data_IF_122602370409
#
_entry.id   IF_122602370409
#
_cell.length_a   1.000
_cell.length_b   1.000
_cell.length_c   1.000
_cell.angle_alpha   90.00
_cell.angle_beta   90.00
_cell.angle_gamma   90.00
#
_symmetry.space_group_name_H-M   'P 1'
#
loop_
_entity.id
_entity.type
_entity.pdbx_description
1 polymer ?
#
# COMPACT_ATOMS: atom_id res chain seq x y z
N UNK A 1 3.61 11.65 -4.39
CA UNK A 1 3.90 10.55 -4.17
C UNK A 1 3.71 10.18 -2.70
N UNK A 2 4.27 11.06 -2.12
CA UNK A 2 4.33 11.17 -0.61
C UNK A 2 2.96 10.67 0.04
N UNK A 3 2.04 11.39 -0.26
CA UNK A 3 0.84 11.08 0.50
C UNK A 3 0.62 9.71 0.85
N UNK A 4 0.70 9.06 -0.39
CA UNK A 4 0.37 7.41 -0.89
C UNK A 4 1.62 6.70 0.24
N UNK A 5 2.86 7.03 -0.20
CA UNK A 5 3.50 6.14 0.33
C UNK A 5 4.07 6.67 2.05
N UNK A 6 4.83 7.85 1.63
CA UNK A 6 5.03 8.28 3.36
C UNK A 6 3.78 8.58 4.06
N UNK A 7 2.44 8.64 3.43
CA UNK A 7 1.15 8.53 4.58
C UNK A 7 0.68 7.34 4.13
N UNK A 8 -0.05 6.97 3.23
CA UNK A 8 -1.09 5.64 3.70
C UNK A 8 -0.48 4.14 3.62
N UNK A 9 0.81 4.32 3.00
CA UNK A 9 1.40 2.92 3.14
C UNK A 9 2.31 2.67 4.00
N UNK A 10 2.96 3.74 4.50
CA UNK A 10 3.51 4.17 6.11
C UNK A 10 2.79 3.74 6.89
N UNK A 11 1.49 4.29 6.94
CA UNK A 11 0.64 4.15 8.34
C UNK A 11 0.18 2.50 7.86
N UNK A 12 -0.12 1.38 7.15
CA UNK A 12 -0.76 0.75 7.07
C UNK A 12 0.41 -0.26 7.73
N UNK A 13 1.61 -0.04 7.25
CA UNK A 13 2.78 -0.89 7.44
C UNK A 13 2.76 -0.84 9.52
N UNK A 14 2.73 0.72 10.02
CA UNK A 14 2.52 0.80 11.25
C UNK A 14 1.07 0.59 12.02
N UNK A 15 0.53 0.38 11.78
CA UNK A 15 -0.69 -0.71 11.85
C UNK A 15 -0.94 -2.25 11.53
N UNK A 16 -0.10 -2.49 10.73
CA UNK A 16 0.12 -4.25 10.83
C UNK A 16 1.13 -4.62 11.77
N UNK A 17 2.10 -3.95 11.59
CA UNK A 17 3.18 -4.06 12.87
C UNK A 17 3.61 -3.83 13.72
N UNK A 18 3.22 -2.55 14.36
CA UNK A 18 3.61 -1.73 15.74
C UNK A 18 3.06 -2.61 17.28
N UNK A 19 3.62 -2.66 17.89
CA UNK A 19 3.14 -3.02 18.99
C UNK A 19 2.42 -2.72 19.75
N UNK A 20 1.58 -1.46 19.48
CA UNK A 20 0.45 -0.64 20.57
C UNK A 20 -0.73 -1.39 19.84
N UNK A 21 -0.95 -2.21 18.12
CA UNK A 21 -2.25 -2.91 17.48
C UNK A 21 -1.77 -4.19 17.57
N UNK A 22 -0.68 -4.88 18.42
CA UNK A 22 -0.78 -6.01 18.68
C UNK A 22 -1.86 -7.22 18.70
N UNK A 23 -2.82 -6.15 19.86
CA UNK A 23 -4.16 -6.88 20.14
C UNK A 23 -5.58 -6.59 19.12
N UNK A 24 -4.86 -5.80 17.72
CA UNK A 24 -6.22 -6.05 17.02
C UNK A 24 -5.88 -6.50 15.93
N UNK A 25 -7.39 -6.75 15.08
CA UNK A 25 -7.41 -8.05 14.26
C UNK A 25 -6.20 -7.96 13.01
N UNK A 26 -6.35 -6.76 12.39
CA UNK A 26 -5.62 -6.41 11.45
C UNK A 26 -3.82 -6.42 11.87
N UNK A 27 -3.41 -6.95 12.87
CA UNK A 27 -2.21 -6.96 13.50
C UNK A 27 -1.41 -8.24 12.88
N UNK A 28 -0.32 -8.02 12.37
CA UNK A 28 0.44 -8.98 11.68
C UNK A 28 1.99 -8.84 12.15
N UNK A 29 2.25 -8.42 13.70
CA UNK A 29 3.13 -8.27 14.58
C UNK A 29 3.89 -9.96 14.78
N UNK A 30 2.97 -10.76 14.92
CA UNK A 30 3.25 -12.34 15.01
C UNK A 30 4.14 -12.20 13.59
N UNK A 31 3.90 -12.33 12.58
CA UNK A 31 4.23 -12.96 11.38
C UNK A 31 5.92 -12.05 10.58
N UNK A 32 6.07 -11.26 11.86
CA UNK A 32 7.37 -10.54 10.87
C UNK A 32 8.60 -11.36 10.86
N UNK A 33 8.93 -12.35 11.73
CA UNK A 33 9.81 -13.40 11.41
C UNK A 33 9.55 -13.50 9.62
N UNK A 34 8.52 -14.01 9.62
CA UNK A 34 7.71 -14.68 8.49
C UNK A 34 7.92 -13.79 6.99
N UNK A 35 7.60 -12.43 7.19
CA UNK A 35 7.70 -11.46 6.56
C UNK A 35 8.86 -10.90 5.80
N UNK A 36 9.54 -10.86 6.84
CA UNK A 36 11.64 -10.56 6.53
C UNK A 36 12.01 -11.78 5.94
N UNK A 37 11.87 -12.95 5.99
CA UNK A 37 12.04 -14.38 5.38
C UNK A 37 11.64 -14.20 3.47
N UNK A 38 10.31 -13.37 3.71
CA UNK A 38 9.97 -13.73 2.11
C UNK A 38 10.43 -12.32 1.24
N UNK A 39 10.46 -11.47 2.45
CA UNK A 39 11.30 -10.12 1.47
C UNK A 39 12.74 -10.42 1.21
N UNK A 40 13.36 -11.32 1.58
CA UNK A 40 14.67 -11.79 1.42
C UNK A 40 14.69 -13.24 0.23
N UNK A 41 13.80 -13.59 -0.08
CA UNK A 41 13.12 -14.87 -0.82
C UNK A 41 12.55 -14.20 -1.94
N UNK A 42 11.96 -13.01 -2.10
CA UNK A 42 11.29 -12.55 -3.76
C UNK A 42 12.67 -11.85 -3.74
N UNK A 43 12.70 -12.03 -5.33
CA UNK A 43 13.47 -11.36 -6.51
C UNK A 43 13.00 -10.05 -6.97
N UNK A 44 13.16 -8.89 -7.28
CA UNK A 44 12.04 -7.95 -7.93
C UNK A 44 12.46 -7.56 -9.26
N UNK A 45 11.87 -7.44 -10.36
CA UNK A 45 12.23 -6.46 -11.51
C UNK A 45 13.45 -6.22 -11.56
N UNK A 46 14.48 -6.24 -12.30
CA UNK A 46 15.89 -5.88 -12.45
C UNK A 46 16.13 -4.48 -12.20
N UNK A 47 15.09 -3.79 -12.36
CA UNK A 47 14.81 -2.35 -12.67
C UNK A 47 14.90 -1.82 -11.16
N UNK A 48 14.20 -2.62 -10.20
CA UNK A 48 13.93 -2.00 -8.86
C UNK A 48 15.66 -1.33 -8.00
N UNK A 49 15.74 -0.37 -8.06
CA UNK A 49 17.11 0.19 -7.78
C UNK A 49 17.16 0.43 -5.64
N UNK A 50 16.08 -0.41 -5.41
CA UNK A 50 16.03 -0.70 -3.82
C UNK A 50 14.92 -1.47 -3.09
N UNK A 51 15.91 -2.75 -2.35
CA UNK A 51 15.02 -3.87 -1.66
C UNK A 51 14.21 -3.05 -0.58
N UNK A 52 13.60 -3.72 -0.38
CA UNK A 52 12.83 -3.03 1.39
C UNK A 52 13.74 -3.49 2.10
N UNK A 53 14.23 -3.10 3.65
CA UNK A 53 14.65 -3.96 4.36
C UNK A 53 13.94 -4.34 5.32
N UNK A 54 14.64 -5.11 6.96
CA UNK A 54 13.49 -5.51 7.88
C UNK A 54 11.97 -5.03 7.80
N UNK A 55 11.12 -5.33 8.00
CA UNK A 55 9.64 -4.89 7.72
C UNK A 55 9.31 -4.17 9.40
N UNK A 56 10.32 -4.43 10.23
CA UNK A 56 10.75 -4.27 11.69
C UNK A 56 11.07 -2.31 11.57
N UNK A 57 11.83 -2.16 10.76
CA UNK A 57 12.53 -0.70 10.29
C UNK A 57 11.33 -0.08 9.05
N UNK A 58 10.25 -0.64 9.04
CA UNK A 58 9.40 0.32 8.29
C UNK A 58 9.82 1.72 8.61
N UNK A 59 9.49 2.45 9.44
CA UNK A 59 9.59 3.84 10.11
C UNK A 59 10.54 4.40 9.11
N UNK A 60 11.72 3.74 8.80
CA UNK A 60 12.64 4.53 8.06
C UNK A 60 12.88 4.08 6.71
N UNK A 61 11.85 3.32 6.43
CA UNK A 61 11.56 3.06 4.93
C UNK A 61 11.57 4.83 4.28
N UNK A 62 12.36 4.42 3.00
CA UNK A 62 12.14 5.52 1.86
C UNK A 62 11.29 5.30 1.18
N UNK A 63 10.38 6.17 0.26
CA UNK A 63 9.03 6.09 -0.83
C UNK A 63 9.58 5.05 -1.63
N UNK A 64 11.01 5.13 -1.82
CA UNK A 64 11.35 4.00 -3.06
C UNK A 64 10.94 2.45 -2.47
N UNK A 65 11.34 2.39 -1.23
CA UNK A 65 11.17 1.03 -0.61
C UNK A 65 9.91 0.60 -0.15
N UNK A 66 8.80 1.44 0.14
CA UNK A 66 7.32 2.01 0.03
C UNK A 66 7.04 1.57 -0.91
N UNK A 67 7.45 1.50 -1.91
CA UNK A 67 6.68 1.69 -3.23
C UNK A 67 6.57 0.09 -3.52
N UNK A 68 8.49 -0.27 -3.46
CA UNK A 68 8.34 -1.94 -3.93
C UNK A 68 7.55 -3.15 -2.93
N UNK A 69 7.21 -2.41 -1.91
CA UNK A 69 6.83 -2.91 -0.78
C UNK A 69 5.66 -3.12 -1.20
N UNK A 70 4.41 -1.87 -1.59
CA UNK A 70 3.13 -1.94 -1.78
C UNK A 70 3.01 -2.84 -3.14
N UNK A 71 4.01 -3.10 -4.52
CA UNK A 71 3.41 -3.12 -5.75
C UNK A 71 3.98 -4.77 -5.80
N UNK A 72 4.99 -5.03 -5.88
CA UNK A 72 6.00 -6.34 -5.89
C UNK A 72 5.63 -7.31 -4.65
N UNK A 73 5.89 -6.82 -3.31
CA UNK A 73 6.23 -8.04 -2.09
C UNK A 73 4.63 -8.00 -1.17
N UNK A 74 4.15 -6.98 -1.10
CA UNK A 74 2.91 -6.88 -0.01
C UNK A 74 1.49 -7.69 -0.36
N UNK A 75 1.44 -7.83 -2.00
CA UNK A 75 0.16 -9.47 -2.07
C UNK A 75 0.82 -10.81 -1.86
N UNK A 76 1.68 -10.69 -2.15
CA UNK A 76 2.45 -12.20 -2.56
C UNK A 76 2.73 -12.69 -0.88
N UNK A 77 3.31 -12.00 0.10
CA UNK A 77 3.46 -12.08 1.46
C UNK A 77 2.11 -12.04 2.16
N UNK A 78 1.49 -11.39 2.07
CA UNK A 78 0.67 -10.84 2.89
C UNK A 78 -0.78 -11.95 2.95
N UNK A 79 -0.89 -12.80 1.85
CA UNK A 79 -1.79 -13.52 0.98
C UNK A 79 -2.54 -14.58 2.33
N UNK A 80 -1.30 -15.25 2.78
CA UNK A 80 -1.03 -16.36 3.79
C UNK A 80 -1.36 -16.43 5.02
N UNK A 81 -1.24 -14.68 5.07
CA UNK A 81 -1.13 -14.11 6.94
C UNK A 81 -2.11 -13.31 7.48
N UNK A 82 -2.59 -12.44 6.31
CA UNK A 82 -3.79 -11.74 6.62
C UNK A 82 -5.00 -12.42 6.18
N UNK A 83 -6.14 -12.00 7.12
CA UNK A 83 -6.95 -12.44 6.83
C UNK A 83 -7.70 -11.90 5.34
N UNK A 84 -9.11 -12.37 4.54
CA UNK A 84 -9.66 -12.26 3.60
C UNK A 84 -10.17 -11.02 3.36
N UNK A 85 -10.67 -10.37 4.70
CA UNK A 85 -11.12 -9.29 4.26
C UNK A 85 -10.15 -8.19 4.63
N UNK A 86 -9.06 -8.03 5.15
CA UNK A 86 -7.85 -6.93 5.09
C UNK A 86 -7.22 -7.18 4.09
N UNK A 87 -7.24 -8.08 3.55
CA UNK A 87 -6.45 -8.85 2.34
C UNK A 87 -7.42 -7.97 1.11
N UNK A 88 -8.70 -8.42 0.99
CA UNK A 88 -9.03 -7.70 -0.44
C UNK A 88 -9.02 -5.95 -0.29
N UNK A 89 -9.39 -5.76 1.13
CA UNK A 89 -8.89 -4.51 0.98
C UNK A 89 -7.96 -4.09 0.62
N UNK A 90 -6.47 -4.48 0.96
CA UNK A 90 -5.28 -4.10 0.84
C UNK A 90 -4.97 -3.93 -0.69
N UNK A 91 -5.45 -4.91 -1.10
CA UNK A 91 -5.83 -5.66 -2.83
C UNK A 91 -6.23 -4.04 -3.66
N UNK A 92 -6.87 -3.59 -3.14
CA UNK A 92 -7.94 -2.74 -3.58
C UNK A 92 -6.37 -1.37 -4.05
N UNK A 93 -6.49 -0.75 -3.02
CA UNK A 93 -5.28 0.12 -2.78
C UNK A 93 -4.12 -0.36 -3.51
N UNK A 94 -3.36 -1.44 -4.22
CA UNK A 94 -2.28 -1.94 -4.87
C UNK A 94 -2.65 -1.92 -6.05
N UNK A 95 -4.01 -2.27 -6.34
CA UNK A 95 -4.39 -2.07 -7.91
C UNK A 95 -5.06 -1.28 -8.48
N UNK A 96 -5.38 0.10 -7.54
CA UNK A 96 -5.28 1.63 -7.80
C UNK A 96 -4.12 1.89 -8.04
N UNK A 97 -3.15 1.68 -7.62
CA UNK A 97 -1.54 2.63 -7.54
C UNK A 97 -1.18 1.94 -8.96
N UNK A 98 -1.93 0.42 -9.24
CA UNK A 98 -0.93 0.19 -10.29
C UNK A 98 -1.19 0.47 -10.94
N UNK A 99 -2.43 1.13 -11.02
CA UNK A 99 -2.97 0.92 -12.59
C UNK A 99 -2.79 2.96 -12.81
N UNK A 100 -2.79 3.82 -12.16
CA UNK A 100 -1.95 4.60 -11.89
C UNK A 100 -0.48 5.23 -12.14
N UNK A 101 0.29 4.01 -12.32
CA UNK A 101 1.46 3.98 -12.36
C UNK A 101 2.20 3.56 -13.39
N UNK A 102 0.54 2.92 -14.53
CA UNK A 102 1.84 3.15 -16.26
C UNK A 102 1.77 3.78 -16.96
N UNK A 103 2.90 4.02 -17.97
CA UNK A 103 3.35 4.78 -18.87
C UNK A 103 2.55 5.42 -19.72
N UNK A 104 1.37 4.62 -20.49
CA UNK A 104 0.18 5.03 -20.96
C UNK A 104 -1.69 4.68 -19.93
N UNK A 105 -2.39 5.71 -19.80
CA UNK A 105 -3.36 5.27 -18.92
C UNK A 105 -4.39 6.14 -19.85
N UNK A 106 -5.94 4.81 -19.82
CA UNK A 106 -6.54 5.00 -20.82
C UNK A 106 -7.46 5.74 -19.98
N UNK A 107 -8.83 6.61 -20.13
CA UNK A 107 -9.77 7.01 -19.07
C UNK A 107 -10.65 6.02 -18.41
N UNK A 108 -10.79 4.69 -18.93
CA UNK A 108 -11.34 3.46 -18.13
C UNK A 108 -10.73 3.07 -16.98
N UNK A 109 -9.04 2.87 -17.23
CA UNK A 109 -8.06 2.45 -16.37
C UNK A 109 -8.29 3.59 -15.35
N UNK A 110 -8.26 4.93 -15.67
CA UNK A 110 -8.39 5.97 -14.31
C UNK A 110 -9.76 6.13 -13.55
N UNK A 111 -11.16 5.55 -14.21
CA UNK A 111 -12.06 5.26 -14.00
C UNK A 111 -12.17 4.07 -12.90
N UNK A 112 -11.58 3.23 -13.57
CA UNK A 112 -11.18 2.08 -12.44
C UNK A 112 -10.35 2.02 -11.00
N UNK A 113 -9.38 2.69 -11.60
CA UNK A 113 -8.52 3.10 -10.20
C UNK A 113 -9.51 3.89 -9.10
N UNK A 114 -10.14 5.32 -9.81
CA UNK A 114 -10.79 5.71 -8.91
C UNK A 114 -11.65 5.31 -8.54
N UNK A 115 -12.83 3.83 -8.74
CA UNK A 115 -13.31 3.12 -8.30
C UNK A 115 -13.33 2.31 -7.18
N UNK A 116 -11.55 1.59 -7.20
CA UNK A 116 -11.10 0.78 -6.03
C UNK A 116 -10.02 2.19 -5.06
N UNK A 117 -10.19 2.88 -5.61
CA UNK A 117 -10.05 3.88 -4.12
C UNK A 117 -10.70 4.67 -3.16
N UNK A 118 -12.31 5.05 -3.70
CA UNK A 118 -13.09 5.48 -3.48
C UNK A 118 -13.64 4.05 -2.43
N UNK A 119 -13.51 2.89 -2.73
CA UNK A 119 -14.03 2.09 -2.69
C UNK A 119 -12.93 1.19 -1.00
N UNK A 120 -11.97 1.54 -1.44
CA UNK A 120 -10.98 1.54 -0.15
C UNK A 120 -11.23 2.59 0.76
N UNK A 121 -11.18 3.96 0.45
CA UNK A 121 -10.93 5.35 1.49
C UNK A 121 -12.67 4.99 2.51
N UNK A 122 -13.85 4.01 1.82
CA UNK A 122 -15.08 4.05 2.25
C UNK A 122 -14.79 3.02 3.36
N UNK A 123 -14.34 2.15 3.27
CA UNK A 123 -14.04 0.96 4.24
C UNK A 123 -13.17 0.77 5.05
N UNK A 124 -12.29 1.98 5.19
CA UNK A 124 -11.28 1.76 5.84
C UNK A 124 -11.61 2.41 7.62
N UNK A 125 -12.57 3.46 7.71
CA UNK A 125 -13.09 3.40 8.93
C UNK A 125 -13.45 2.42 9.80
N UNK A 126 -14.11 1.43 8.85
CA UNK A 126 -14.63 0.05 9.37
C UNK A 126 -13.97 -1.39 9.66
N UNK A 127 -12.67 -0.96 8.83
CA UNK A 127 -11.77 -1.98 9.08
C UNK A 127 -10.79 -1.53 9.99
N UNK A 128 -10.23 -0.68 9.82
CA UNK A 128 -8.73 -0.08 10.36
C UNK A 128 -9.21 1.21 11.41
N UNK A 129 -10.29 0.94 12.30
CA UNK A 129 -10.52 1.92 13.26
C UNK A 129 -11.18 3.93 12.67
N UNK A 130 -11.67 4.24 12.66
CA UNK A 130 -12.28 5.80 12.26
C UNK A 130 -11.19 6.62 12.67
N UNK A 131 -10.45 6.16 14.11
CA UNK A 131 -9.85 7.08 14.18
C UNK A 131 -8.23 7.25 13.64
N UNK A 132 -8.32 6.34 12.82
CA UNK A 132 -7.11 6.34 11.86
C UNK A 132 -7.10 6.80 9.78
N UNK A 133 -8.27 8.17 10.40
CA UNK A 133 -8.60 8.34 9.06
C UNK A 133 -8.22 9.52 8.67
N UNK A 134 -6.78 9.48 8.01
CA UNK A 134 -5.86 10.35 7.88
C UNK A 134 -6.11 11.29 6.99
N UNK A 135 -5.91 12.72 7.09
CA UNK A 135 -5.74 13.31 5.82
C UNK A 135 -5.58 12.88 4.04
N UNK A 136 -4.53 12.75 4.51
CA UNK A 136 -3.81 11.66 3.50
C UNK A 136 -4.68 10.37 2.78
N UNK A 137 -5.34 9.72 3.48
CA UNK A 137 -6.48 8.91 3.14
C UNK A 137 -7.46 9.47 2.05
N UNK A 138 -7.71 10.67 2.87
CA UNK A 138 -9.21 11.51 1.95
C UNK A 138 -8.68 11.85 0.90
N UNK A 139 -7.17 12.42 0.81
CA UNK A 139 -6.72 12.78 -0.41
C UNK A 139 -6.82 11.41 -1.34
N UNK A 140 -6.21 10.46 -1.32
CA UNK A 140 -6.36 9.44 -2.13
C UNK A 140 -7.40 9.47 -3.37
N UNK A 141 -8.77 9.91 -2.67
CA UNK A 141 -10.01 9.90 -3.86
C UNK A 141 -9.59 11.02 -4.79
N UNK A 142 -8.22 11.97 -4.56
CA UNK A 142 -8.25 13.04 -5.65
C UNK A 142 -7.34 12.20 -6.73
N UNK A 143 -6.76 11.47 -6.10
CA UNK A 143 -5.46 11.31 -6.86
C UNK A 143 -5.62 10.94 -8.40
N UNK A 144 -6.68 10.06 -8.52
CA UNK A 144 -7.00 9.62 -10.18
C UNK A 144 -6.97 10.95 -10.96
N UNK A 145 -7.74 12.00 -10.18
CA UNK A 145 -8.46 13.11 -11.38
C UNK A 145 -6.93 14.29 -11.11
N UNK A 146 -5.92 14.12 -10.28
CA UNK A 146 -4.89 14.59 -10.34
C UNK A 146 -4.08 14.03 -11.15
N UNK A 147 -3.77 12.76 -11.24
CA UNK A 147 -2.79 12.69 -12.46
C UNK A 147 -3.64 12.40 -14.40
N UNK A 148 -5.52 11.94 -14.13
CA UNK A 148 -5.56 12.91 -15.71
C UNK A 148 -4.97 14.08 -15.83
N UNK A 149 -5.38 15.37 -14.61
CA UNK A 149 -4.50 16.36 -14.90
C UNK A 149 -2.87 17.13 -15.29
N UNK A 150 -2.26 16.33 -14.50
CA UNK A 150 -0.89 16.63 -14.60
C UNK A 150 -0.32 15.56 -15.59
N UNK A 151 -0.99 14.50 -15.71
CA UNK A 151 -0.17 13.55 -16.48
C UNK A 151 0.34 12.11 -15.67
N UNK A 152 0.85 11.13 -16.11
CA UNK A 152 0.95 9.58 -15.48
C UNK A 152 2.59 10.10 -14.66
N UNK A 153 2.07 9.26 -13.42
CA UNK A 153 3.40 9.18 -12.28
C UNK A 153 4.37 9.32 -13.10
N UNK A 154 5.51 9.91 -12.54
CA UNK A 154 6.85 9.92 -13.33
C UNK A 154 7.21 8.70 -12.37
N UNK A 155 7.47 7.59 -13.31
CA UNK A 155 8.34 6.21 -12.83
C UNK A 155 9.88 6.62 -12.70
N UNK A 156 10.57 6.54 -11.19
CA UNK A 156 11.71 7.07 -11.20
C UNK A 156 12.03 5.46 -10.14
#
# INVERSE_FOLDING_TARGET
MHCVFLGVVKQNLRLCFDSLFSGCEFSLRKSIKYVDEKIKSIKPPSYTSRLPRSVSDYKYWKASELKNWLLYYSLVILKPIMTAVYYEHHKLLVLAISYLSQSSISQVIIDAAQKALDKYVRQYPKLCDPQHMTCNLHQLRHLAKDIFNLGPLPIF
#
